data_IF_031276283426
#
_entry.id   IF_031276283426
#
_cell.length_a   1.000
_cell.length_b   1.000
_cell.length_c   1.000
_cell.angle_alpha   90.00
_cell.angle_beta   90.00
_cell.angle_gamma   90.00
#
_symmetry.space_group_name_H-M   'P 1'
#
loop_
_entity.id
_entity.type
_entity.pdbx_description
1 polymer ?
#
# COMPACT_ATOMS: atom_id res chain seq x y z
N UNK A 1 -12.17 62.49 -18.94
CA UNK A 1 -13.51 62.17 -19.88
C UNK A 1 -13.35 60.82 -20.29
N UNK A 2 -13.53 59.99 -19.92
CA UNK A 2 -14.92 59.22 -18.81
C UNK A 2 -15.03 58.93 -17.13
N UNK A 3 -16.07 59.58 -16.61
CA UNK A 3 -16.44 59.09 -15.35
C UNK A 3 -17.57 57.98 -15.75
N UNK A 4 -17.25 56.99 -14.52
CA UNK A 4 -18.34 55.98 -14.20
C UNK A 4 -17.93 55.56 -13.52
N UNK A 5 -17.83 55.70 -12.03
CA UNK A 5 -17.37 55.09 -11.27
C UNK A 5 -19.29 54.76 -10.37
N UNK A 6 -19.77 53.40 -10.36
CA UNK A 6 -21.21 53.35 -9.34
C UNK A 6 -22.14 53.06 -10.02
N UNK A 7 -22.87 52.09 -10.12
CA UNK A 7 -24.02 51.58 -9.55
C UNK A 7 -25.11 50.46 -10.49
N UNK A 8 -25.01 49.30 -9.51
CA UNK A 8 -25.93 47.91 -9.96
C UNK A 8 -25.06 46.98 -10.66
N UNK A 9 -24.82 45.63 -10.77
CA UNK A 9 -26.27 44.73 -10.04
C UNK A 9 -25.65 43.93 -9.54
N UNK A 10 -25.66 43.74 -8.19
CA UNK A 10 -25.96 42.32 -7.72
C UNK A 10 -26.82 41.51 -8.67
N UNK A 11 -26.28 40.41 -9.00
CA UNK A 11 -26.88 39.42 -9.66
C UNK A 11 -25.72 37.83 -9.63
N UNK A 12 -25.38 37.18 -8.37
CA UNK A 12 -25.46 35.87 -8.00
C UNK A 12 -24.98 34.91 -9.05
N UNK A 13 -24.31 34.19 -9.13
CA UNK A 13 -24.32 32.98 -8.98
C UNK A 13 -23.16 32.27 -8.36
N UNK A 14 -23.42 31.90 -7.13
CA UNK A 14 -22.58 30.99 -6.45
C UNK A 14 -22.20 29.40 -7.32
N UNK A 15 -21.09 29.21 -7.60
CA UNK A 15 -20.83 27.59 -7.64
C UNK A 15 -18.94 27.41 -6.91
N UNK A 16 -19.36 26.75 -6.01
CA UNK A 16 -18.40 26.46 -5.09
C UNK A 16 -18.20 25.13 -5.24
N UNK A 17 -17.16 24.50 -6.17
CA UNK A 17 -16.84 23.18 -6.31
C UNK A 17 -15.30 23.07 -6.20
N UNK A 18 -15.30 22.40 -4.97
CA UNK A 18 -13.45 21.47 -4.41
C UNK A 18 -13.50 20.45 -5.78
N UNK A 19 -13.08 20.52 -6.92
CA UNK A 19 -12.62 20.00 -7.77
C UNK A 19 -11.62 18.77 -7.14
N UNK A 20 -12.13 17.93 -6.23
CA UNK A 20 -11.14 16.07 -5.85
C UNK A 20 -11.11 15.76 -7.20
N UNK A 21 -10.19 15.98 -7.62
CA UNK A 21 -9.89 15.36 -8.73
C UNK A 21 -8.98 14.15 -8.54
N UNK A 22 -10.36 13.54 -8.54
CA UNK A 22 -10.58 11.98 -8.84
C UNK A 22 -9.05 11.28 -9.84
N UNK A 23 -7.98 10.86 -8.67
CA UNK A 23 -7.02 10.42 -9.44
C UNK A 23 -7.26 8.99 -9.91
N UNK A 24 -7.19 9.30 -11.06
CA UNK A 24 -7.25 8.07 -12.31
C UNK A 24 -6.28 6.85 -11.24
N UNK A 25 -6.61 5.66 -11.46
CA UNK A 25 -5.78 4.67 -10.54
C UNK A 25 -5.27 3.64 -11.68
N UNK A 26 -3.60 4.21 -11.88
CA UNK A 26 -2.74 4.17 -12.96
C UNK A 26 -2.71 2.65 -12.89
N UNK A 27 -3.52 2.45 -13.51
CA UNK A 27 -3.07 0.68 -13.80
C UNK A 27 -2.05 0.58 -14.42
N UNK A 28 -0.47 0.55 -13.81
CA UNK A 28 0.60 -0.10 -14.85
C UNK A 28 0.37 -1.24 -14.94
N UNK A 29 0.77 -1.40 -16.34
CA UNK A 29 0.65 -2.80 -17.25
C UNK A 29 1.71 -3.68 -17.26
N UNK A 30 2.40 -3.48 -16.10
CA UNK A 30 3.22 -4.48 -15.94
C UNK A 30 3.20 -5.52 -14.60
N UNK A 31 2.01 -5.31 -14.15
CA UNK A 31 2.11 -6.46 -13.06
C UNK A 31 1.89 -7.80 -13.84
N UNK A 32 3.11 -9.01 -13.61
CA UNK A 32 2.80 -10.41 -13.78
C UNK A 32 1.60 -10.72 -13.00
N UNK A 33 0.29 -11.25 -13.79
CA UNK A 33 -0.24 -11.70 -13.11
C UNK A 33 0.21 -13.08 -12.35
N UNK A 34 0.45 -13.34 -11.27
CA UNK A 34 1.05 -13.93 -10.43
C UNK A 34 -0.27 -15.34 -10.15
N UNK A 35 0.12 -16.77 -10.47
CA UNK A 35 -1.19 -17.50 -10.14
C UNK A 35 -1.52 -17.90 -9.22
N UNK A 36 -3.24 -17.57 -8.68
CA UNK A 36 -3.23 -17.82 -7.40
C UNK A 36 -3.10 -18.88 -6.49
N UNK A 37 -3.26 -18.99 -5.20
CA UNK A 37 -4.29 -18.34 -4.53
C UNK A 37 -4.17 -17.21 -3.33
N UNK A 38 -3.95 -16.16 -3.24
CA UNK A 38 -3.61 -15.28 -2.12
C UNK A 38 -5.25 -15.74 -1.03
N UNK A 39 -5.06 -15.51 0.02
CA UNK A 39 -6.10 -15.51 0.89
C UNK A 39 -6.98 -13.93 1.14
N UNK A 40 -8.40 -14.59 0.99
CA UNK A 40 -9.01 -13.18 0.48
C UNK A 40 -9.90 -12.36 1.43
N UNK A 41 -8.75 -12.10 2.35
CA UNK A 41 -8.79 -10.85 3.27
C UNK A 41 -7.63 -9.56 3.21
N UNK A 42 -7.86 -8.49 2.65
CA UNK A 42 -7.05 -7.05 2.36
C UNK A 42 -6.43 -6.80 3.72
N UNK A 43 -6.81 -7.61 5.22
CA UNK A 43 -6.19 -6.68 6.31
C UNK A 43 -4.63 -7.66 6.56
N UNK A 44 -4.54 -8.43 6.07
CA UNK A 44 -3.27 -9.25 6.26
C UNK A 44 -2.08 -8.52 5.54
N UNK A 45 -1.24 -7.82 6.43
CA UNK A 45 0.06 -7.19 5.54
C UNK A 45 0.93 -8.55 5.51
N UNK A 46 0.80 -9.25 5.00
CA UNK A 46 1.90 -10.31 4.78
C UNK A 46 2.84 -9.89 3.32
N UNK A 47 3.93 -9.62 3.49
CA UNK A 47 5.34 -9.42 2.57
C UNK A 47 5.56 -10.56 1.72
N UNK A 48 5.30 -10.22 0.59
CA UNK A 48 5.44 -11.49 -0.15
C UNK A 48 6.58 -11.13 -1.56
N UNK A 49 6.77 -9.44 -1.44
CA UNK A 49 7.93 -9.34 -2.29
C UNK A 49 8.93 -8.48 -1.28
N UNK A 50 10.02 -8.15 -2.17
CA UNK A 50 11.18 -7.43 -1.50
C UNK A 50 11.85 -6.73 -2.50
N UNK A 51 12.23 -5.28 -2.50
CA UNK A 51 12.76 -4.53 -3.49
C UNK A 51 13.87 -4.93 -3.95
N UNK A 52 14.70 -6.22 -3.52
CA UNK A 52 15.57 -6.51 -4.23
C UNK A 52 15.84 -7.73 -4.29
N UNK A 53 16.91 -8.53 -5.38
CA UNK A 53 17.45 -9.72 -5.83
C UNK A 53 17.60 -10.63 -4.87
N UNK A 54 17.00 -11.36 -4.28
CA UNK A 54 17.17 -12.64 -3.31
C UNK A 54 16.83 -13.94 -3.69
N UNK A 55 17.15 -15.07 -3.98
CA UNK A 55 16.77 -16.26 -3.48
C UNK A 55 15.57 -16.67 -2.77
N UNK A 56 14.29 -17.07 -3.01
CA UNK A 56 13.32 -17.34 -2.10
C UNK A 56 12.61 -18.38 -2.73
N UNK A 57 11.67 -19.52 -1.80
CA UNK A 57 10.93 -20.53 -2.49
C UNK A 57 9.40 -19.75 -2.44
N UNK A 58 8.84 -20.28 -3.21
CA UNK A 58 7.34 -19.59 -2.96
C UNK A 58 6.13 -20.87 -1.98
N UNK A 59 6.81 -21.19 -1.12
CA UNK A 59 6.73 -22.24 -0.14
C UNK A 59 5.88 -20.72 1.20
N UNK A 60 4.52 -21.39 1.58
CA UNK A 60 4.18 -20.41 2.52
C UNK A 60 4.35 -20.84 3.75
N UNK A 61 4.69 -19.97 4.87
CA UNK A 61 4.50 -20.38 5.98
C UNK A 61 5.62 -19.29 6.80
N UNK A 62 4.45 -18.18 6.91
CA UNK A 62 4.39 -17.13 7.42
C UNK A 62 5.48 -17.00 9.17
N UNK A 63 6.00 -15.88 9.04
CA UNK A 63 6.54 -15.29 10.26
C UNK A 63 6.31 -14.14 10.92
N UNK A 64 6.18 -13.77 11.84
CA UNK A 64 6.34 -12.47 12.17
C UNK A 64 7.55 -11.80 12.39
N UNK A 65 7.61 -10.53 11.92
CA UNK A 65 8.46 -9.63 11.94
C UNK A 65 8.74 -8.78 13.21
N UNK A 66 9.69 -7.70 13.52
CA UNK A 66 9.91 -6.82 14.70
C UNK A 66 9.09 -5.38 14.30
N UNK A 67 8.77 -5.83 13.04
CA UNK A 67 8.33 -4.57 12.56
C UNK A 67 6.90 -4.48 12.70
N UNK A 68 6.35 -5.43 13.21
CA UNK A 68 4.46 -5.88 12.91
C UNK A 68 4.23 -6.59 11.65
N UNK A 69 5.04 -6.68 10.65
CA UNK A 69 4.52 -7.30 9.44
C UNK A 69 4.76 -9.08 9.36
N UNK A 70 3.67 -9.74 8.42
CA UNK A 70 4.19 -10.77 8.51
C UNK A 70 4.57 -11.08 7.17
N UNK A 71 5.61 -12.28 7.23
CA UNK A 71 6.69 -12.49 5.79
C UNK A 71 6.15 -14.08 5.87
N UNK A 72 5.75 -13.89 4.11
CA UNK A 72 5.00 -15.39 3.63
C UNK A 72 5.71 -16.31 3.68
N UNK A 73 7.02 -16.32 4.05
CA UNK A 73 7.91 -17.47 4.77
C UNK A 73 9.41 -16.36 5.63
N UNK A 74 10.07 -17.47 6.24
CA UNK A 74 11.23 -16.83 6.95
C UNK A 74 12.79 -16.78 5.81
N UNK A 75 12.39 -16.99 3.76
CA UNK A 75 13.46 -16.73 3.03
C UNK A 75 13.03 -15.26 2.77
N UNK A 76 11.98 -15.22 2.60
CA UNK A 76 11.46 -13.51 2.84
C UNK A 76 11.79 -12.87 3.69
N UNK A 77 11.81 -13.03 4.70
CA UNK A 77 12.05 -12.14 6.19
C UNK A 77 13.77 -11.60 5.75
N UNK A 78 14.43 -12.85 5.68
CA UNK A 78 15.88 -12.84 5.84
C UNK A 78 16.12 -12.43 4.57
N UNK A 79 15.67 -12.19 3.87
CA UNK A 79 15.77 -11.28 2.35
C UNK A 79 15.53 -9.80 2.68
N UNK A 80 14.44 -9.89 3.56
CA UNK A 80 14.32 -7.87 3.50
C UNK A 80 15.73 -7.69 4.40
N UNK A 81 15.80 -8.36 5.32
CA UNK A 81 17.07 -7.83 6.05
C UNK A 81 18.21 -7.92 5.62
N UNK A 82 18.86 -8.45 4.30
CA UNK A 82 19.83 -8.21 3.59
C UNK A 82 19.72 -7.39 2.56
N UNK A 83 18.89 -6.70 2.46
CA UNK A 83 17.96 -5.70 1.96
C UNK A 83 18.11 -4.10 2.02
N UNK A 84 18.56 -4.43 3.89
CA UNK A 84 18.47 -3.38 4.24
C UNK A 84 17.35 -2.93 5.22
N UNK A 85 16.14 -3.81 5.68
CA UNK A 85 15.09 -4.03 6.20
C UNK A 85 15.60 -4.01 7.22
N UNK A 86 15.66 -3.15 8.43
CA UNK A 86 15.67 -3.27 10.07
C UNK A 86 14.77 -4.57 10.42
N UNK A 87 14.85 -5.54 10.68
CA UNK A 87 13.57 -6.52 11.38
C UNK A 87 14.16 -8.08 11.34
N UNK A 88 13.74 -8.40 12.75
CA UNK A 88 13.77 -9.56 13.49
C UNK A 88 12.65 -10.54 13.09
N UNK A 89 12.75 -11.68 13.21
CA UNK A 89 11.90 -12.90 13.79
C UNK A 89 11.38 -12.86 15.08
N UNK A 90 10.83 -11.98 15.30
CA UNK A 90 9.70 -12.08 16.49
C UNK A 90 8.68 -14.35 17.03
N UNK A 91 8.22 -14.21 15.74
CA UNK A 91 7.42 -15.45 15.99
C UNK A 91 7.30 -16.32 14.89
N UNK A 92 7.50 -17.23 15.12
CA UNK A 92 6.94 -18.39 13.94
C UNK A 92 5.86 -19.00 13.75
N UNK A 93 4.36 -17.72 13.16
CA UNK A 93 3.67 -17.42 12.77
C UNK A 93 3.63 -16.31 12.00
N UNK A 94 2.09 -15.89 11.33
CA UNK A 94 2.10 -14.53 10.93
C UNK A 94 1.76 -13.67 12.15
N UNK A 95 1.85 -12.62 12.36
CA UNK A 95 1.61 -11.47 13.16
C UNK A 95 0.00 -11.29 13.27
N UNK A 96 -0.50 -10.68 14.38
CA UNK A 96 -1.82 -10.88 14.48
C UNK A 96 -2.55 -12.51 14.74
N UNK A 97 -1.94 -13.02 14.32
CA UNK A 97 -2.50 -14.42 14.52
C UNK A 97 -2.56 -14.70 16.38
N UNK A 98 -3.38 -14.22 16.69
CA UNK A 98 -4.36 -14.38 18.09
C UNK A 98 -4.49 -15.65 18.48
N UNK A 99 -3.33 -16.80 18.92
CA UNK A 99 -3.51 -17.79 19.33
C UNK A 99 -3.46 -17.58 20.42
N UNK A 100 -4.71 -17.47 21.47
CA UNK A 100 -5.12 -17.48 22.40
C UNK A 100 -4.54 -18.39 23.64
#
# INVERSE_FOLDING_TARGET
MKVYLLFGVLWLAVADASVVRRQAVQTDPDVPTSTRIPPANPEITTVYRVSCNCPFTPQYAPVCGSDGQSYGNIQILNCAVFCGTNVTMIYRSACGSNRG
#
